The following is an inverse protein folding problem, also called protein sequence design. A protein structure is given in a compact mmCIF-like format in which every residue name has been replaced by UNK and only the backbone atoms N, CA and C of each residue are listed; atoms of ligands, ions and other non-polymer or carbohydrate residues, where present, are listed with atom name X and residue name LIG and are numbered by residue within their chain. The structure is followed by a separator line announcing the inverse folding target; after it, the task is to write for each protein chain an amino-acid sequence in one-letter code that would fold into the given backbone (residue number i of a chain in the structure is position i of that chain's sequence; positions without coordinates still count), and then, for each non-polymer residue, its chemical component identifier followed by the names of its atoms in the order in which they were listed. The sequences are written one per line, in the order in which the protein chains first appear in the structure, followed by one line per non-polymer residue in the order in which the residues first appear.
data_IF_798075032145
#
_entry.id   IF_798075032145
#
_cell.length_a   1.000
_cell.length_b   1.000
_cell.length_c   1.000
_cell.angle_alpha   90.00
_cell.angle_beta   90.00
_cell.angle_gamma   90.00
#
_symmetry.space_group_name_H-M   'P 1'
#
loop_
_entity.id
_entity.type
_entity.pdbx_description
1 polymer ?
#
# COMPACT_ATOMS: atom_id res chain seq x y z
N UNK A 1 31.37 -10.63 -39.44
CA UNK A 1 29.92 -10.50 -39.18
C UNK A 1 29.71 -9.92 -38.20
N UNK A 2 28.85 -8.83 -38.11
CA UNK A 2 28.66 -8.29 -36.93
C UNK A 2 27.41 -9.46 -36.15
N UNK A 3 27.66 -9.53 -35.29
CA UNK A 3 25.98 -10.51 -34.79
C UNK A 3 24.92 -10.25 -35.12
N UNK A 4 23.90 -11.11 -35.35
CA UNK A 4 22.47 -11.39 -35.67
C UNK A 4 22.37 -10.36 -34.64
N UNK A 5 21.36 -9.26 -35.22
CA UNK A 5 20.33 -8.58 -33.78
C UNK A 5 19.53 -8.99 -32.41
N UNK A 6 19.22 -10.25 -33.01
CA UNK A 6 18.89 -11.40 -31.97
C UNK A 6 19.53 -11.92 -30.77
N UNK A 7 21.09 -12.25 -31.26
CA UNK A 7 22.45 -12.54 -30.84
C UNK A 7 22.60 -11.29 -29.51
N UNK A 8 22.83 -10.28 -31.10
CA UNK A 8 23.03 -8.94 -29.13
C UNK A 8 22.03 -8.61 -28.41
N UNK A 9 20.39 -8.67 -28.44
CA UNK A 9 19.34 -8.80 -27.76
C UNK A 9 19.54 -9.89 -26.84
N UNK A 10 19.91 -10.97 -26.86
CA UNK A 10 20.29 -11.55 -26.28
C UNK A 10 21.31 -12.00 -24.66
N UNK A 11 22.19 -11.09 -25.17
CA UNK A 11 23.40 -10.84 -24.44
C UNK A 11 23.12 -9.92 -23.88
N UNK A 12 22.45 -8.63 -24.15
CA UNK A 12 21.80 -7.20 -23.29
C UNK A 12 20.85 -7.96 -22.33
N UNK A 13 20.19 -8.57 -22.85
CA UNK A 13 18.81 -9.33 -21.84
C UNK A 13 19.98 -9.92 -20.72
N UNK A 14 20.91 -10.76 -20.82
CA UNK A 14 22.23 -11.50 -19.63
C UNK A 14 22.58 -10.38 -18.78
N UNK A 15 22.95 -9.68 -19.38
CA UNK A 15 23.63 -8.42 -18.96
C UNK A 15 23.30 -7.59 -17.69
N UNK A 16 23.28 -7.89 -16.60
CA UNK A 16 22.97 -6.82 -15.68
C UNK A 16 23.86 -6.12 -14.83
N UNK A 17 23.48 -4.45 -15.11
CA UNK A 17 24.59 -3.66 -14.93
C UNK A 17 25.22 -3.49 -13.46
N UNK A 18 26.35 -3.36 -13.22
CA UNK A 18 26.82 -3.39 -12.24
C UNK A 18 26.47 -1.91 -11.54
N UNK A 19 26.16 -1.01 -12.11
CA UNK A 19 25.93 0.16 -11.75
C UNK A 19 24.17 0.30 -10.76
N UNK A 20 23.06 -0.69 -11.88
CA UNK A 20 21.90 -0.95 -11.20
C UNK A 20 21.68 -1.17 -9.58
N UNK A 21 22.61 -2.63 -10.09
CA UNK A 21 22.82 -3.12 -8.56
C UNK A 21 22.90 -2.16 -7.40
N UNK A 22 24.13 -1.81 -7.60
CA UNK A 22 25.12 -0.43 -6.48
C UNK A 22 24.07 0.54 -6.33
N UNK A 23 23.28 0.70 -7.31
CA UNK A 23 22.30 1.84 -6.49
C UNK A 23 20.83 1.72 -6.12
N UNK A 24 20.30 -0.04 -6.18
CA UNK A 24 19.79 -0.33 -5.35
C UNK A 24 20.00 -0.80 -3.94
N UNK A 25 21.28 -1.66 -3.94
CA UNK A 25 22.31 -1.82 -2.40
C UNK A 25 22.66 -0.59 -1.82
N UNK A 26 22.50 0.77 -2.38
CA UNK A 26 22.24 2.41 -2.06
C UNK A 26 21.05 2.24 -1.23
N UNK A 27 19.81 1.88 -1.65
CA UNK A 27 18.68 2.37 -1.18
C UNK A 27 18.59 1.60 -0.10
N UNK A 28 18.97 0.00 -0.37
CA UNK A 28 18.66 -0.67 0.96
C UNK A 28 19.51 -0.28 2.36
N UNK A 29 20.73 -0.09 1.84
CA UNK A 29 21.11 0.65 3.16
C UNK A 29 20.69 1.66 3.97
N UNK A 30 20.25 2.74 3.08
CA UNK A 30 19.40 4.06 3.45
C UNK A 30 18.08 3.60 4.43
N UNK A 31 17.53 2.44 3.46
CA UNK A 31 16.11 1.74 4.19
C UNK A 31 16.40 1.41 5.89
N UNK A 32 17.60 0.87 5.77
CA UNK A 32 18.13 -0.10 7.15
C UNK A 32 18.43 0.84 8.03
N UNK A 33 19.13 1.97 7.17
CA UNK A 33 19.90 2.80 8.23
C UNK A 33 18.39 3.94 8.58
N UNK A 34 17.18 4.06 8.48
CA UNK A 34 16.54 4.50 8.87
C UNK A 34 15.77 3.85 9.99
N UNK A 35 15.52 1.96 9.83
CA UNK A 35 15.62 1.56 11.04
C UNK A 35 15.83 1.31 12.11
N UNK A 36 17.40 1.98 11.80
CA UNK A 36 18.45 2.04 12.95
C UNK A 36 18.58 3.04 13.80
N UNK A 37 17.93 4.27 12.77
CA UNK A 37 17.94 5.55 13.91
C UNK A 37 16.65 5.18 14.64
N UNK A 38 15.40 4.23 14.47
CA UNK A 38 14.08 3.75 14.45
C UNK A 38 14.52 2.98 15.97
N UNK A 39 15.26 2.15 15.98
CA UNK A 39 15.99 1.37 16.97
C UNK A 39 16.85 2.40 18.17
N UNK A 40 16.89 3.03 17.79
CA UNK A 40 18.37 4.38 18.42
C UNK A 40 16.93 4.69 18.83
N UNK A 41 16.41 5.60 18.94
CA UNK A 41 15.08 6.01 19.37
C UNK A 41 14.30 5.51 20.73
N UNK A 42 13.84 4.16 19.60
CA UNK A 42 13.06 2.92 21.05
C UNK A 42 14.08 2.29 21.80
N UNK A 43 15.67 3.55 22.04
CA UNK A 43 16.15 2.35 23.29
C UNK A 43 16.63 3.72 24.24
N UNK A 44 16.07 5.00 23.89
CA UNK A 44 16.24 6.62 24.81
C UNK A 44 15.27 6.03 26.23
N UNK A 45 15.73 7.18 26.74
CA UNK A 45 14.16 7.18 27.83
C UNK A 45 13.18 8.68 27.22
N UNK A 46 12.18 8.10 27.01
CA UNK A 46 11.09 9.07 26.47
C UNK A 46 11.20 10.09 27.99
N UNK A 47 10.71 11.48 27.64
CA UNK A 47 10.20 12.81 28.04
C UNK A 47 9.27 12.11 29.40
N UNK A 48 9.14 12.46 30.88
CA UNK A 48 8.60 12.26 31.45
C UNK A 48 7.56 13.05 31.78
N UNK A 49 6.47 13.39 31.39
CA UNK A 49 5.46 14.76 31.56
C UNK A 49 4.92 14.50 32.83
N UNK A 50 4.89 15.58 33.35
CA UNK A 50 4.25 15.49 35.24
C UNK A 50 2.32 15.06 34.74
N UNK A 51 2.06 14.69 35.31
CA UNK A 51 0.57 13.62 35.99
C UNK A 51 0.04 14.51 37.60
N UNK A 52 -0.94 14.19 37.02
CA UNK A 52 -1.90 13.87 38.57
C UNK A 52 -2.61 12.59 39.26
N UNK A 53 -2.78 12.46 40.60
CA UNK A 53 -2.94 11.19 40.47
C UNK A 53 -3.89 10.50 40.55
N UNK A 54 -5.46 11.78 40.52
CA UNK A 54 -6.79 11.38 40.25
C UNK A 54 -7.46 11.48 38.77
N UNK A 55 -6.47 10.98 37.86
CA UNK A 55 -6.86 11.23 36.05
C UNK A 55 -7.14 10.24 36.07
N UNK A 56 -8.72 9.88 35.94
CA UNK A 56 -9.08 8.94 34.79
C UNK A 56 -8.47 8.12 33.80
N UNK A 57 -7.85 8.75 33.27
CA UNK A 57 -7.14 8.48 31.71
C UNK A 57 -6.17 7.68 32.19
N UNK A 58 -5.51 7.79 33.35
CA UNK A 58 -4.02 6.72 33.52
C UNK A 58 -4.21 6.00 34.82
N UNK A 59 -5.38 5.61 35.39
CA UNK A 59 -5.47 5.15 36.47
C UNK A 59 -6.51 3.34 36.03
N UNK A 60 -6.06 2.65 34.99
CA UNK A 60 -6.51 1.48 34.79
C UNK A 60 -5.81 0.56 35.25
N UNK A 61 -6.18 -0.44 35.15
CA UNK A 61 -5.75 -2.09 35.31
C UNK A 61 -4.55 -2.07 34.59
N UNK A 62 -3.47 -2.86 34.75
CA UNK A 62 -2.46 -3.29 34.04
C UNK A 62 -3.13 -4.64 33.77
N UNK A 63 -3.35 -4.99 32.25
CA UNK A 63 -3.56 -6.29 31.65
C UNK A 63 -2.59 -7.32 32.05
N UNK A 64 -3.26 -8.88 32.25
CA UNK A 64 -2.20 -9.61 32.80
C UNK A 64 -1.37 -10.10 31.59
N UNK A 65 -1.94 -10.00 30.38
CA UNK A 65 -1.18 -10.49 29.19
C UNK A 65 -1.54 -9.72 27.87
N UNK A 66 -0.24 -8.99 26.82
CA UNK A 66 -0.85 -8.52 25.47
C UNK A 66 -1.21 -9.50 24.83
N UNK A 67 -2.96 -8.81 24.07
CA UNK A 67 -3.89 -9.91 23.21
C UNK A 67 -2.53 -9.77 21.92
N UNK A 68 -1.85 -9.01 21.60
CA UNK A 68 -1.25 -9.20 20.63
C UNK A 68 0.41 -8.45 20.67
N UNK A 69 1.22 -9.35 20.95
CA UNK A 69 2.85 -8.93 21.58
C UNK A 69 3.70 -8.47 20.13
N UNK A 70 4.87 -7.72 20.90
CA UNK A 70 5.25 -7.19 19.67
C UNK A 70 6.32 -8.47 19.01
N UNK A 71 6.54 -9.26 19.20
CA UNK A 71 6.71 -11.00 18.49
C UNK A 71 6.01 -10.48 17.00
N UNK A 72 4.44 -11.03 17.78
CA UNK A 72 3.52 -11.82 16.84
C UNK A 72 2.70 -10.17 15.65
N UNK A 73 3.25 -8.79 16.18
CA UNK A 73 3.14 -7.51 15.15
C UNK A 73 4.17 -7.83 14.32
N UNK A 74 5.62 -8.20 14.80
CA UNK A 74 6.69 -8.28 13.58
C UNK A 74 6.24 -8.90 12.51
N UNK A 75 6.05 -10.77 12.98
CA UNK A 75 4.92 -11.24 12.39
C UNK A 75 3.92 -10.66 11.20
N UNK A 76 2.99 -10.45 11.73
CA UNK A 76 1.79 -9.71 11.01
C UNK A 76 1.77 -8.62 10.03
N UNK A 77 3.00 -7.90 10.48
CA UNK A 77 3.36 -6.55 9.55
C UNK A 77 4.42 -6.33 8.79
N UNK A 78 5.30 -7.16 9.12
CA UNK A 78 6.65 -7.38 8.03
C UNK A 78 6.79 -8.96 7.30
N UNK A 79 6.52 -10.15 8.22
CA UNK A 79 7.11 -11.30 7.84
C UNK A 79 6.06 -12.04 6.90
N UNK A 80 4.61 -12.19 6.96
CA UNK A 80 3.13 -11.77 5.96
C UNK A 80 3.52 -11.24 5.10
N UNK A 81 3.62 -10.02 5.18
CA UNK A 81 3.46 -9.07 3.84
C UNK A 81 4.82 -9.72 2.74
N UNK A 82 6.02 -9.60 3.56
CA UNK A 82 7.38 -9.96 2.94
C UNK A 82 7.28 -11.73 1.91
N UNK A 83 6.83 -12.31 2.71
CA UNK A 83 6.00 -13.50 1.96
C UNK A 83 5.22 -13.61 1.11
N UNK A 84 4.23 -12.93 1.26
CA UNK A 84 3.27 -12.96 0.20
C UNK A 84 3.70 -12.10 -0.89
N UNK A 85 4.51 -10.68 -0.85
CA UNK A 85 4.84 -10.16 -1.79
C UNK A 85 6.44 -11.01 -2.86
N UNK A 86 6.62 -12.01 -2.17
CA UNK A 86 7.33 -13.14 -2.71
C UNK A 86 6.75 -14.32 -3.39
N UNK A 87 6.02 -14.86 -2.92
CA UNK A 87 5.24 -15.93 -3.19
C UNK A 87 4.10 -15.49 -4.51
N UNK A 88 3.53 -14.12 -5.06
CA UNK A 88 2.61 -13.82 -5.53
C UNK A 88 3.86 -13.08 -6.62
N UNK A 89 4.70 -12.17 -6.47
CA UNK A 89 5.61 -12.59 -7.18
C UNK A 89 6.39 -13.51 -8.25
N UNK A 90 6.69 -14.60 -7.50
CA UNK A 90 7.45 -15.90 -8.34
C UNK A 90 5.85 -16.05 -9.04
N UNK A 91 4.83 -16.61 -8.20
CA UNK A 91 3.70 -17.54 -8.53
C UNK A 91 2.93 -16.92 -10.30
N UNK A 92 2.38 -15.50 -9.27
CA UNK A 92 1.78 -14.87 -10.30
C UNK A 92 1.78 -13.74 -11.48
N UNK A 93 3.23 -13.47 -11.50
CA UNK A 93 3.78 -11.87 -11.76
C UNK A 93 5.13 -12.57 -12.42
N UNK A 94 5.03 -12.09 -13.79
CA UNK A 94 4.46 -12.03 -14.65
C UNK A 94 3.76 -13.51 -14.96
N UNK A 95 2.13 -12.72 -15.51
CA UNK A 95 1.27 -13.99 -15.96
C UNK A 95 1.86 -15.24 -16.76
N UNK A 96 1.95 -16.38 -16.58
CA UNK A 96 2.40 -17.26 -17.50
C UNK A 96 1.34 -17.05 -19.03
N UNK A 97 0.38 -16.43 -18.89
CA UNK A 97 -0.40 -16.33 -20.18
C UNK A 97 -0.14 -15.04 -20.77
N UNK A 98 0.53 -14.07 -20.04
CA UNK A 98 0.61 -12.95 -20.64
C UNK A 98 2.36 -13.13 -21.96
N UNK A 99 2.86 -13.82 -21.34
CA UNK A 99 4.34 -13.93 -22.13
C UNK A 99 4.32 -15.29 -22.42
N UNK A 100 3.72 -15.48 -23.03
CA UNK A 100 3.98 -16.81 -23.91
C UNK A 100 4.97 -16.54 -25.14
N UNK A 101 5.96 -17.72 -24.85
CA UNK A 101 7.37 -17.69 -26.00
C UNK A 101 8.13 -16.54 -25.83
N UNK A 102 8.10 -16.02 -24.63
CA UNK A 102 9.71 -14.93 -23.94
C UNK A 102 10.53 -15.64 -23.49
N UNK A 103 11.60 -15.26 -23.34
CA UNK A 103 12.78 -16.38 -22.99
C UNK A 103 13.06 -15.91 -21.28
N UNK A 104 13.30 -17.58 -21.40
CA UNK A 104 13.30 -17.89 -19.43
C UNK A 104 14.18 -16.26 -19.08
N UNK A 105 15.06 -15.89 -19.12
CA UNK A 105 15.84 -15.05 -18.64
C UNK A 105 15.56 -13.44 -18.38
N UNK A 106 14.27 -13.37 -19.14
CA UNK A 106 13.12 -12.21 -19.19
C UNK A 106 12.39 -12.25 -17.99
N UNK A 107 11.88 -13.46 -18.12
CA UNK A 107 10.57 -13.32 -16.86
C UNK A 107 11.37 -13.50 -15.86
N UNK A 108 12.39 -14.05 -15.70
CA UNK A 108 12.97 -14.03 -14.04
C UNK A 108 13.59 -12.70 -13.72
N UNK A 109 14.44 -12.09 -14.42
CA UNK A 109 14.72 -10.54 -14.19
C UNK A 109 13.17 -9.47 -13.91
N UNK A 110 12.25 -9.89 -15.10
CA UNK A 110 10.78 -9.37 -13.90
C UNK A 110 10.28 -10.12 -12.74
N UNK A 111 10.54 -11.32 -12.40
CA UNK A 111 10.25 -11.79 -10.98
C UNK A 111 10.78 -11.22 -10.02
N UNK A 112 12.28 -10.86 -10.19
CA UNK A 112 13.25 -10.75 -9.18
C UNK A 112 13.25 -8.87 -9.05
N UNK A 113 12.78 -8.59 -10.30
CA UNK A 113 12.27 -6.85 -10.01
C UNK A 113 11.27 -6.47 -9.19
N UNK A 114 10.34 -7.25 -9.01
CA UNK A 114 8.68 -7.26 -8.88
C UNK A 114 9.31 -7.52 -7.17
N UNK A 115 9.68 -8.64 -6.95
CA UNK A 115 10.10 -9.02 -5.89
C UNK A 115 10.48 -7.63 -5.00
N UNK A 116 12.03 -7.30 -5.65
CA UNK A 116 13.05 -6.19 -5.23
C UNK A 116 11.93 -5.27 -5.09
N UNK A 117 11.01 -4.16 -5.59
CA UNK A 117 10.43 -3.44 -5.69
C UNK A 117 9.42 -3.12 -4.37
N UNK A 118 8.65 -4.77 -4.42
CA UNK A 118 7.94 -4.99 -3.40
C UNK A 118 8.32 -4.92 -2.07
N UNK A 119 9.38 -5.37 -1.84
CA UNK A 119 10.09 -5.69 -0.31
C UNK A 119 10.63 -4.00 -0.53
N UNK A 120 11.79 -3.50 -0.83
CA UNK A 120 11.80 -2.08 -0.72
C UNK A 120 10.30 -0.74 -0.72
N UNK A 121 9.43 -0.83 -1.48
CA UNK A 121 8.25 -0.28 -0.77
C UNK A 121 7.78 -0.87 0.85
N UNK A 122 7.76 -2.07 1.42
CA UNK A 122 7.89 -2.25 2.08
C UNK A 122 8.19 -1.99 3.19
N UNK A 123 9.62 -2.55 3.24
CA UNK A 123 10.62 -1.75 4.03
C UNK A 123 10.79 -0.12 4.19
N UNK A 124 10.82 0.71 2.92
CA UNK A 124 10.65 2.27 3.68
C UNK A 124 9.36 2.20 4.18
N UNK A 125 8.12 1.67 3.73
CA UNK A 125 6.94 2.11 4.78
C UNK A 125 7.71 1.41 6.22
N UNK A 126 7.71 0.65 6.75
CA UNK A 126 7.74 0.03 7.97
C UNK A 126 8.92 0.64 8.66
N UNK A 127 10.64 0.69 8.23
CA UNK A 127 11.35 1.58 8.84
C UNK A 127 10.99 3.26 9.00
N UNK A 128 10.20 3.89 7.80
CA UNK A 128 9.94 4.99 8.45
C UNK A 128 8.78 5.46 8.99
N UNK A 129 7.96 4.48 9.31
CA UNK A 129 7.07 4.35 10.40
C UNK A 129 7.59 4.30 11.92
N UNK A 130 8.84 3.08 11.82
CA UNK A 130 9.34 3.05 13.04
C UNK A 130 10.29 3.87 14.05
N UNK A 131 10.78 4.95 12.94
CA UNK A 131 11.64 5.83 13.22
C UNK A 131 10.91 7.15 13.75
N UNK A 132 9.58 6.92 12.79
CA UNK A 132 8.33 8.51 13.33
C UNK A 132 8.01 7.85 14.68
N UNK A 133 7.19 6.76 14.64
CA UNK A 133 6.48 6.45 15.85
C UNK A 133 7.63 6.62 17.30
N UNK A 134 8.65 5.97 17.20
CA UNK A 134 9.88 5.65 18.67
C UNK A 134 10.53 7.20 18.61
N UNK A 135 10.44 8.26 17.77
CA UNK A 135 10.89 9.30 18.01
C UNK A 135 10.03 10.24 18.30
N UNK A 136 8.19 10.23 17.97
CA UNK A 136 7.01 10.67 18.43
C UNK A 136 7.10 10.47 19.84
N UNK A 137 7.28 9.29 20.42
CA UNK A 137 7.20 8.45 22.09
C UNK A 137 7.81 9.27 22.96
N UNK A 138 9.47 9.50 22.46
CA UNK A 138 10.72 9.71 23.54
C UNK A 138 10.27 11.37 23.60
N UNK A 139 9.97 12.00 22.49
CA UNK A 139 9.58 13.49 22.34
C UNK A 139 8.44 13.78 23.13
N UNK A 140 7.55 13.28 23.07
CA UNK A 140 6.43 13.52 23.94
C UNK A 140 6.40 12.94 24.84
N UNK A 141 6.56 11.33 25.28
CA UNK A 141 6.27 11.57 26.55
C UNK A 141 5.58 11.12 27.60
N UNK A 142 3.93 10.68 26.65
CA UNK A 142 2.60 10.93 27.44
C UNK A 142 2.67 9.35 28.04
N UNK A 143 1.87 9.70 29.06
CA UNK A 143 1.50 8.33 30.20
C UNK A 143 0.77 7.62 29.84
N UNK A 144 1.02 6.30 29.89
CA UNK A 144 0.03 5.51 29.31
C UNK A 144 -1.30 4.73 30.49
N UNK A 145 -2.25 4.68 29.59
CA UNK A 145 -4.10 4.46 30.63
C UNK A 145 -3.22 3.21 31.89
N UNK A 146 -2.18 2.40 31.94
CA UNK A 146 -1.74 1.82 32.73
C UNK A 146 -0.77 2.12 34.02
N UNK A 147 -0.66 3.49 33.60
CA UNK A 147 0.73 3.96 34.36
C UNK A 147 0.49 3.55 35.78
N UNK A 148 -0.09 4.49 36.17
CA UNK A 148 -0.49 4.59 37.93
C UNK A 148 -0.44 3.13 38.65
N UNK A 149 -1.42 1.92 38.19
CA UNK A 149 -1.34 0.63 38.30
C UNK A 149 0.13 0.04 38.72
N UNK A 150 1.10 0.63 37.68
CA UNK A 150 2.49 0.34 37.61
C UNK A 150 3.35 1.09 38.93
N UNK A 151 3.24 2.56 38.72
CA UNK A 151 3.58 3.13 39.57
C UNK A 151 3.50 2.58 40.97
N UNK A 152 2.35 2.41 41.75
CA UNK A 152 2.27 2.15 43.04
C UNK A 152 2.73 3.74 43.42
N UNK A 153 1.99 4.84 43.50
CA UNK A 153 2.06 5.98 43.70
C UNK A 153 2.20 6.55 45.53
N UNK A 154 3.70 6.76 46.28
CA UNK A 154 3.54 7.09 47.61
C UNK A 154 2.84 8.46 48.10
N UNK A 155 1.64 7.93 48.77
CA UNK A 155 0.50 9.59 48.79
C UNK A 155 0.92 10.34 50.03
N UNK A 156 2.00 9.76 50.64
CA UNK A 156 2.62 10.54 51.72
C UNK A 156 3.65 11.04 51.00
N UNK A 157 3.78 11.31 50.41
CA UNK A 157 4.96 12.20 49.62
C UNK A 157 4.31 12.96 48.67
N UNK A 158 3.30 13.34 48.35
CA UNK A 158 2.33 14.13 47.40
C UNK A 158 3.34 15.31 47.29
N UNK A 159 3.51 16.26 49.02
CA UNK A 159 3.88 17.37 48.90
C UNK A 159 5.57 17.93 48.25
N UNK A 160 6.29 16.71 48.51
CA UNK A 160 8.05 16.60 47.99
C UNK A 160 7.97 16.77 46.57
N UNK A 161 7.35 15.99 45.59
CA UNK A 161 7.34 15.56 44.70
C UNK A 161 6.29 16.33 43.26
N UNK A 162 5.47 17.32 43.93
CA UNK A 162 4.44 18.53 43.26
C UNK A 162 5.37 19.53 42.72
N UNK A 163 5.26 19.09 41.54
CA UNK A 163 5.49 20.03 40.61
C UNK A 163 4.44 21.34 39.85
N UNK A 164 3.05 21.33 40.55
CA UNK A 164 2.19 22.11 40.86
C UNK A 164 2.00 23.81 41.26
N UNK A 165 1.45 24.15 39.61
CA UNK A 165 1.06 25.75 39.62
C UNK A 165 0.05 25.81 40.80
N UNK A 166 -1.38 25.95 40.03
CA UNK A 166 -2.52 26.31 40.62
C UNK A 166 -2.92 25.25 41.72
N UNK A 167 -2.40 23.97 41.85
CA UNK A 167 -2.96 23.02 42.81
C UNK A 167 -2.72 23.11 44.32
N UNK A 168 -1.80 23.83 44.13
CA UNK A 168 -1.15 24.62 45.43
C UNK A 168 -1.54 25.61 46.07
N UNK A 169 -2.66 26.12 45.57
CA UNK A 169 -3.49 27.78 45.71
C UNK A 169 -4.67 27.25 46.16
N UNK A 170 -5.40 26.41 45.05
CA UNK A 170 -6.69 25.98 45.24
C UNK A 170 -7.14 24.92 45.42
N UNK A 171 -7.73 24.27 46.40
CA UNK A 171 -8.30 22.43 46.67
C UNK A 171 -8.74 22.00 46.08
N UNK A 172 -9.21 22.62 45.11
CA UNK A 172 -9.70 21.49 44.32
C UNK A 172 -9.11 21.48 42.57
N UNK A 173 -7.76 22.41 42.55
CA UNK A 173 -7.02 22.36 40.77
C UNK A 173 -6.28 20.98 41.20
N UNK A 174 -6.33 20.75 40.14
CA UNK A 174 -5.49 19.44 40.04
C UNK A 174 -3.73 19.47 40.64
N UNK A 175 -2.91 18.55 41.00
CA UNK A 175 -2.08 18.78 41.82
C UNK A 175 -0.80 17.71 41.09
N UNK A 176 -0.01 18.36 40.43
CA UNK A 176 0.79 17.84 39.22
C UNK A 176 2.29 17.07 40.08
N UNK A 177 2.66 15.57 40.18
CA UNK A 177 3.61 15.21 40.43
C UNK A 177 4.41 15.03 39.56
N UNK A 178 5.92 14.27 39.77
CA UNK A 178 7.21 13.72 39.03
C UNK A 178 6.98 12.37 39.55
N UNK A 179 7.34 10.96 38.32
CA UNK A 179 7.66 10.01 38.68
C UNK A 179 8.10 9.41 39.90
N UNK A 180 9.26 10.20 40.22
CA UNK A 180 9.69 9.89 41.21
C UNK A 180 8.67 9.65 42.76
N UNK A 181 7.59 9.77 42.77
CA UNK A 181 6.18 9.84 43.88
C UNK A 181 6.19 7.97 43.45
N UNK A 182 6.54 7.54 42.64
CA UNK A 182 6.42 6.27 42.37
C UNK A 182 6.94 5.39 42.94
N UNK A 183 6.42 4.18 44.26
CA UNK A 183 7.35 3.40 44.68
C UNK A 183 7.85 2.20 44.16
N UNK A 184 7.33 1.69 43.01
CA UNK A 184 8.16 1.13 41.70
C UNK A 184 9.14 2.47 40.83
N UNK A 185 10.26 1.56 40.91
CA UNK A 185 11.77 2.97 40.11
C UNK A 185 11.80 1.92 39.21
N UNK A 186 11.21 0.54 38.46
CA UNK A 186 11.99 0.04 37.89
C UNK A 186 12.26 0.80 36.64
N UNK A 187 13.32 0.58 35.33
CA UNK A 187 13.45 1.00 33.77
C UNK A 187 12.56 0.62 33.23
N UNK A 188 12.00 -0.48 33.37
CA UNK A 188 10.39 -1.07 32.78
C UNK A 188 9.49 0.38 32.73
N UNK A 189 9.37 1.15 33.89
CA UNK A 189 8.25 1.77 34.13
C UNK A 189 8.63 2.89 32.90
N UNK A 190 9.99 3.48 33.49
CA UNK A 190 10.68 4.60 33.25
C UNK A 190 10.81 4.83 31.29
N UNK A 191 10.56 3.84 31.11
CA UNK A 191 10.53 3.87 29.27
C UNK A 191 9.15 3.12 28.72
N UNK A 192 8.60 2.17 29.61
CA UNK A 192 7.20 2.08 28.72
C UNK A 192 6.09 2.53 29.47
N UNK A 193 5.95 3.23 30.41
CA UNK A 193 4.84 4.01 31.32
C UNK A 193 4.68 5.46 30.38
N UNK A 194 5.19 5.93 29.80
CA UNK A 194 5.68 6.91 29.31
C UNK A 194 5.22 7.41 27.47
N UNK A 195 5.10 5.76 27.03
CA UNK A 195 5.74 6.12 25.64
C UNK A 195 4.19 5.28 25.54
N UNK A 196 2.72 5.55 25.38
CA UNK A 196 1.75 6.05 25.44
C UNK A 196 1.17 6.81 23.87
N UNK A 197 1.87 7.74 23.41
CA UNK A 197 2.06 8.68 21.80
C UNK A 197 2.75 8.42 21.27
N UNK A 198 2.64 8.18 20.16
CA UNK A 198 1.42 7.22 18.75
C UNK A 198 1.38 6.05 19.18
N UNK A 199 0.79 5.08 18.69
CA UNK A 199 0.73 3.66 19.20
C UNK A 199 1.59 2.56 18.50
N UNK A 200 2.77 2.47 18.88
CA UNK A 200 3.57 1.37 18.16
C UNK A 200 3.05 0.45 17.19
N UNK A 201 2.21 -0.16 17.82
CA UNK A 201 1.38 -1.73 17.47
C UNK A 201 0.55 -1.08 15.95
N UNK A 202 -0.23 -0.09 16.35
CA UNK A 202 -0.92 0.53 15.16
C UNK A 202 0.03 1.22 14.02
N UNK A 203 0.82 1.91 14.33
CA UNK A 203 1.81 2.19 12.84
C UNK A 203 1.64 1.37 12.18
N UNK A 204 2.52 0.24 12.57
CA UNK A 204 3.57 -0.98 12.51
C UNK A 204 2.28 -1.79 11.76
N UNK A 205 1.18 -2.42 12.57
CA UNK A 205 0.01 -3.21 11.64
C UNK A 205 0.03 -2.44 10.64
N UNK A 206 -0.87 -1.03 10.49
CA UNK A 206 -1.35 0.16 9.66
C UNK A 206 -0.15 -0.16 8.04
N UNK A 207 0.83 0.27 8.56
CA UNK A 207 2.40 0.19 7.38
C UNK A 207 2.18 -0.59 6.92
N UNK A 208 2.49 -1.97 7.53
CA UNK A 208 3.12 -3.33 6.94
C UNK A 208 1.50 -4.17 6.14
N UNK A 209 0.29 -3.55 6.56
CA UNK A 209 -0.50 -4.71 6.12
C UNK A 209 -1.50 -3.34 5.22
N UNK A 210 -1.54 -2.45 5.24
CA UNK A 210 -2.28 -1.30 4.10
C UNK A 210 -1.19 -1.62 2.90
N UNK A 211 0.31 -1.30 3.18
CA UNK A 211 1.45 -1.80 1.89
C UNK A 211 0.81 -2.81 1.39
N UNK A 212 0.75 -4.07 1.50
CA UNK A 212 0.02 -5.26 1.66
C UNK A 212 -1.08 -5.28 0.64
N UNK A 213 -2.21 -4.56 1.42
CA UNK A 213 -3.48 -4.38 0.52
C UNK A 213 -3.37 -3.58 -0.67
N UNK A 214 -2.45 -2.40 -0.63
CA UNK A 214 -2.25 -1.50 -2.23
C UNK A 214 -1.49 -2.59 -2.83
N UNK A 215 -0.46 -3.41 -2.27
CA UNK A 215 -0.22 -3.82 -3.29
C UNK A 215 -0.58 -5.44 -3.90
N UNK A 216 -1.68 -5.94 -2.95
CA UNK A 216 -2.17 -6.90 -3.62
C UNK A 216 -3.64 -6.20 -4.67
N UNK A 217 -3.94 -4.79 -4.74
CA UNK A 217 -4.87 -4.29 -5.06
C UNK A 217 -4.36 -4.06 -6.41
N UNK A 218 -2.81 -3.59 -6.64
CA UNK A 218 -2.07 -3.37 -7.66
C UNK A 218 -1.71 -4.54 -8.51
N UNK A 219 -1.98 -5.71 -7.61
CA UNK A 219 -1.41 -7.09 -9.06
C UNK A 219 -2.93 -7.61 -8.98
N UNK A 220 -4.11 -7.40 -8.29
CA UNK A 220 -5.23 -7.93 -8.86
C UNK A 220 -6.03 -7.21 -9.38
N UNK A 221 -5.77 -6.15 -9.71
CA UNK A 221 -6.42 -5.26 -10.94
C UNK A 221 -7.73 -4.75 -10.05
N UNK A 222 -7.50 -4.86 -8.65
CA UNK A 222 -8.43 -3.85 -7.78
C UNK A 222 -8.93 -2.60 -7.00
N UNK A 223 -9.15 -1.71 -8.01
CA UNK A 223 -9.30 -0.98 -7.51
C UNK A 223 -10.78 0.19 -7.44
N UNK A 224 -11.16 0.82 -7.26
CA UNK A 224 -12.29 1.85 -7.41
C UNK A 224 -12.61 2.11 -9.06
N UNK A 225 -13.76 1.91 -9.79
CA UNK A 225 -13.83 2.65 -11.17
C UNK A 225 -13.87 4.00 -10.96
N UNK A 226 -13.24 4.69 -12.30
CA UNK A 226 -12.58 6.21 -12.10
C UNK A 226 -13.06 6.27 -13.16
N UNK A 227 -13.97 7.51 -14.06
CA UNK A 227 -13.65 7.93 -15.69
C UNK A 227 -12.78 8.98 -15.35
N UNK A 228 -11.62 8.38 -16.55
CA UNK A 228 -10.67 9.79 -17.10
C UNK A 228 -11.56 10.57 -17.75
N UNK A 229 -10.91 12.12 -17.45
CA UNK A 229 -10.86 13.15 -18.30
C UNK A 229 -11.22 12.98 -19.45
N UNK A 230 -12.17 13.06 -20.11
CA UNK A 230 -12.29 12.92 -21.44
C UNK A 230 -11.27 14.43 -22.27
N UNK A 231 -10.40 13.76 -23.56
CA UNK A 231 -9.98 14.70 -24.02
C UNK A 231 -10.60 16.05 -24.69
N UNK A 232 -9.76 17.02 -24.71
CA UNK A 232 -10.33 18.39 -24.72
C UNK A 232 -11.43 17.98 -26.61
N UNK A 233 -12.33 18.23 -26.30
CA UNK A 233 -13.66 17.74 -27.15
C UNK A 233 -14.07 16.67 -27.63
N UNK A 234 -14.21 15.56 -26.88
CA UNK A 234 -14.79 14.36 -26.77
C UNK A 234 -15.93 15.03 -26.28
N UNK A 235 -17.04 14.43 -26.34
CA UNK A 235 -18.24 14.49 -26.10
C UNK A 235 -18.57 12.48 -25.51
N UNK A 236 -19.08 13.15 -24.62
CA UNK A 236 -19.49 11.89 -24.03
C UNK A 236 -20.19 10.83 -24.40
N UNK A 237 -20.24 9.76 -24.83
CA UNK A 237 -21.46 8.49 -25.82
C UNK A 237 -22.91 8.87 -24.65
N UNK A 238 -23.37 9.91 -25.30
CA UNK A 238 -25.35 9.95 -24.74
C UNK A 238 -25.78 8.55 -24.69
N UNK A 239 -25.97 7.76 -23.93
CA UNK A 239 -26.75 6.35 -23.91
C UNK A 239 -27.74 6.75 -24.90
N UNK A 240 -27.17 6.00 -26.30
CA UNK A 240 -28.13 5.72 -26.97
C UNK A 240 -29.96 4.94 -26.76
N UNK A 241 -30.67 6.03 -26.28
CA UNK A 241 -31.95 5.51 -26.14
C UNK A 241 -32.81 5.66 -27.77
N UNK A 242 -32.28 5.98 -28.40
CA UNK A 242 -33.10 6.47 -29.81
C UNK A 242 -32.64 5.14 -31.11
N UNK A 243 -32.44 3.82 -30.71
CA UNK A 243 -31.73 3.15 -32.36
C UNK A 243 -32.70 2.36 -32.13
N UNK A 244 -34.02 2.26 -31.71
CA UNK A 244 -35.61 1.75 -31.64
C UNK A 244 -36.96 2.01 -32.28
N UNK A 245 -36.90 3.39 -32.66
CA UNK A 245 -37.73 3.97 -33.56
C UNK A 245 -37.66 4.55 -34.09
N UNK A 246 -37.35 4.31 -35.58
CA UNK A 246 -37.75 4.51 -36.74
C UNK A 246 -37.01 3.31 -37.91
N UNK A 247 -37.67 2.32 -37.82
CA UNK A 247 -38.01 1.08 -39.22
C UNK A 247 -39.10 1.45 -39.11
N UNK A 248 -39.75 2.52 -40.03
CA UNK A 248 -40.94 2.57 -40.65
C UNK A 248 -40.82 2.48 -42.57
N UNK A 249 -41.31 0.98 -42.89
CA UNK A 249 -41.34 0.69 -44.15
C UNK A 249 -41.85 2.03 -44.90
N UNK A 250 -41.64 2.39 -46.14
CA UNK A 250 -41.93 2.40 -47.72
C UNK A 250 -41.34 3.01 -48.71
N UNK A 251 -41.38 2.38 -49.72
CA UNK A 251 -40.93 3.18 -51.28
C UNK A 251 -39.74 2.73 -51.72
N UNK A 252 -39.73 1.44 -52.81
CA UNK A 252 -39.98 1.33 -54.04
C UNK A 252 -38.23 1.88 -54.59
N UNK A 253 -37.78 1.08 -54.95
CA UNK A 253 -37.04 0.27 -57.14
C UNK A 253 -36.55 1.87 -57.48
N UNK A 254 -34.95 1.70 -57.79
CA UNK A 254 -34.52 1.32 -58.81
C UNK A 254 -32.37 1.15 -58.57
N UNK A 255 -32.34 0.24 -59.69
CA UNK A 255 -30.47 0.36 -59.75
C UNK A 255 -29.98 0.55 -60.37
N UNK A 256 -29.14 1.75 -60.60
CA UNK A 256 -27.69 2.48 -61.45
C UNK A 256 -27.05 3.36 -60.76
N UNK A 257 -26.10 2.67 -60.65
CA UNK A 257 -24.60 3.83 -60.72
C UNK A 257 -23.97 4.97 -59.94
N UNK A 258 -22.98 4.54 -59.00
CA UNK A 258 -22.39 5.26 -58.62
C UNK A 258 -20.94 4.75 -58.76
N UNK A 259 -19.64 4.92 -59.36
CA UNK A 259 -18.13 4.55 -59.14
C UNK A 259 -17.95 5.04 -57.75
N UNK A 260 -16.49 4.42 -57.64
CA UNK A 260 -15.28 5.25 -57.31
C UNK A 260 -15.26 5.38 -55.56
N UNK A 261 -14.92 4.47 -54.43
CA UNK A 261 -13.67 5.05 -53.67
C UNK A 261 -13.21 3.71 -52.60
N UNK A 262 -12.44 3.42 -53.04
CA UNK A 262 -11.37 2.27 -52.58
C UNK A 262 -10.49 3.31 -51.55
N UNK A 263 -10.77 3.17 -50.05
CA UNK A 263 -9.76 3.84 -49.59
C UNK A 263 -10.16 2.98 -47.87
N UNK A 264 -9.51 2.62 -47.08
CA UNK A 264 -9.23 2.04 -45.51
C UNK A 264 -9.66 1.29 -44.39
N UNK A 265 -8.96 -0.04 -44.54
CA UNK A 265 -9.28 -1.13 -43.63
C UNK A 265 -8.90 0.03 -42.46
N UNK A 266 -9.54 0.74 -41.65
CA UNK A 266 -8.81 1.07 -40.30
C UNK A 266 -10.54 0.91 -39.58
N UNK A 267 -10.78 0.53 -37.93
CA UNK A 267 -11.81 0.37 -37.26
C UNK A 267 -12.17 1.80 -37.13
N UNK A 268 -13.27 2.54 -38.00
CA UNK A 268 -13.98 3.70 -37.57
C UNK A 268 -13.73 4.48 -36.18
N UNK A 269 -13.54 5.73 -35.84
CA UNK A 269 -13.22 6.04 -34.38
C UNK A 269 -14.74 6.00 -34.07
N UNK A 270 -15.49 5.83 -34.57
CA UNK A 270 -17.27 5.72 -34.75
C UNK A 270 -17.51 4.64 -33.77
N UNK A 271 -16.96 3.60 -34.67
CA UNK A 271 -17.30 2.69 -33.59
C UNK A 271 -16.74 2.29 -32.15
N UNK A 272 -15.72 2.63 -32.27
CA UNK A 272 -14.96 3.17 -31.58
C UNK A 272 -15.75 3.66 -29.21
N UNK A 273 -16.72 4.72 -30.19
CA UNK A 273 -17.76 5.83 -29.25
C UNK A 273 -18.71 5.28 -28.85
N UNK A 274 -19.26 3.47 -30.14
CA UNK A 274 -20.27 3.67 -30.06
C UNK A 274 -20.61 2.09 -28.71
N UNK A 275 -19.26 1.84 -28.03
CA UNK A 275 -19.63 0.41 -26.88
C UNK A 275 -20.08 1.53 -25.29
N UNK A 276 -20.97 1.01 -24.81
CA UNK A 276 -21.40 1.87 -23.95
C UNK A 276 -20.59 1.50 -22.60
N UNK A 277 -19.88 2.48 -21.62
CA UNK A 277 -18.73 2.42 -20.20
C UNK A 277 -19.36 1.14 -19.45
N UNK A 278 -20.88 0.71 -19.46
CA UNK A 278 -20.96 -0.75 -18.87
C UNK A 278 -20.71 -2.30 -19.93
N UNK A 279 -20.64 -1.81 -20.82
CA UNK A 279 -19.67 -3.36 -21.62
C UNK A 279 -18.61 -3.57 -21.43
N UNK A 280 -17.37 -2.20 -21.19
CA UNK A 280 -16.10 -1.73 -21.35
C UNK A 280 -15.49 -2.41 -20.23
N UNK A 281 -16.26 -2.99 -18.78
CA UNK A 281 -15.48 -3.15 -18.26
C UNK A 281 -16.70 -4.26 -16.80
N UNK A 282 -15.94 -4.43 -15.87
CA UNK A 282 -16.86 -5.44 -14.55
C UNK A 282 -16.31 -5.00 -13.38
N UNK A 283 -16.80 -5.15 -12.42
CA UNK A 283 -16.05 -4.91 -10.96
C UNK A 283 -15.31 -6.47 -10.76
N UNK A 284 -14.62 -6.37 -9.91
CA UNK A 284 -13.46 -7.22 -9.34
C UNK A 284 -14.08 -8.33 -8.97
N UNK A 285 -13.73 -9.58 -8.89
CA UNK A 285 -14.33 -10.82 -8.57
C UNK A 285 -14.38 -10.28 -6.77
N UNK A 286 -15.41 -10.30 -6.63
CA UNK A 286 -15.79 -10.57 -4.60
C UNK A 286 -14.57 -10.84 -3.91
N UNK A 287 -13.52 -12.48 -4.45
CA UNK A 287 -12.87 -13.01 -3.40
C UNK A 287 -11.65 -12.36 -4.01
N UNK A 288 -11.39 -11.63 -4.36
CA UNK A 288 -9.87 -10.63 -4.84
C UNK A 288 -10.26 -10.04 -4.08
N UNK A 289 -11.35 -8.98 -4.26
CA UNK A 289 -11.50 -7.88 -3.11
C UNK A 289 -11.08 -8.13 -1.45
N UNK A 290 -11.91 -9.56 -1.12
CA UNK A 290 -11.70 -9.88 0.31
C UNK A 290 -10.43 -10.24 0.08
N UNK A 291 -9.66 -11.04 -0.11
CA UNK A 291 -8.18 -11.48 -0.52
C UNK A 291 -7.04 -9.99 -0.11
N UNK A 292 -7.72 -9.11 -1.04
CA UNK A 292 -6.95 -7.91 -0.84
C UNK A 292 -7.17 -6.72 0.14
N UNK A 293 -7.72 -6.93 0.84
CA UNK A 293 -8.99 -6.16 2.28
C UNK A 293 -8.69 -6.73 3.53
N UNK A 294 -8.54 -8.38 3.39
CA UNK A 294 -8.33 -9.02 4.40
C UNK A 294 -7.02 -8.06 5.68
N UNK A 295 -6.29 -7.93 4.97
CA UNK A 295 -4.79 -7.56 5.66
C UNK A 295 -5.10 -6.21 6.56
N UNK A 296 -6.26 -5.21 5.71
CA UNK A 296 -6.41 -3.68 6.42
C UNK A 296 -7.10 -4.24 8.01
N UNK A 297 -8.21 -5.33 7.79
CA UNK A 297 -9.03 -5.91 9.00
C UNK A 297 -8.17 -6.57 9.87
N UNK A 298 -6.84 -6.85 9.78
CA UNK A 298 -5.95 -7.65 10.79
C UNK A 298 -5.40 -6.42 11.26
N UNK A 299 -5.04 -5.21 10.14
CA UNK A 299 -4.11 -3.81 11.43
C UNK A 299 -5.42 -3.33 12.18
N UNK A 300 -6.75 -3.24 11.76
CA UNK A 300 -7.72 -2.84 12.95
C UNK A 300 -7.94 -3.80 13.94
N UNK A 301 -7.78 -5.10 13.89
CA UNK A 301 -7.80 -6.37 15.51
C UNK A 301 -6.62 -5.59 16.03
N UNK A 302 -5.42 -5.87 15.71
CA UNK A 302 -4.20 -5.50 16.08
C UNK A 302 -4.59 -3.65 16.93
N UNK A 303 -5.09 -2.82 16.20
CA UNK A 303 -5.21 -1.30 16.70
C UNK A 303 -5.99 -2.05 17.98
N UNK A 304 -7.49 -2.30 18.00
CA UNK A 304 -8.34 -2.84 18.69
C UNK A 304 -7.56 -3.26 19.77
N UNK A 305 -6.69 -3.93 19.67
CA UNK A 305 -6.60 -5.07 20.91
C UNK A 305 -5.80 -4.12 22.05
N UNK A 306 -4.99 -3.14 21.56
CA UNK A 306 -4.15 -2.10 21.97
C UNK A 306 -4.89 -1.20 23.28
N UNK A 307 -6.47 -0.86 22.73
CA UNK A 307 -7.55 -0.08 23.36
C UNK A 307 -7.55 -1.13 24.82
N UNK A 308 -8.33 -2.61 24.53
CA UNK A 308 -8.65 -3.92 24.97
C UNK A 308 -7.72 -3.82 26.13
N UNK A 309 -6.09 -3.63 25.95
CA UNK A 309 -5.76 -4.49 26.88
C UNK A 309 -4.70 -3.12 27.37
N UNK A 310 -5.30 -1.98 27.74
CA UNK A 310 -5.26 -0.81 28.41
C UNK A 310 -3.98 -0.26 27.84
N UNK A 311 -3.32 -0.39 26.84
CA UNK A 311 -2.39 0.45 26.28
C UNK A 311 -1.55 1.22 26.30
N UNK A 312 -3.06 1.86 25.59
CA UNK A 312 -3.49 3.32 24.26
C UNK A 312 -4.81 3.59 24.50
N UNK A 313 -5.18 4.91 24.42
CA UNK A 313 -6.23 5.54 24.75
C UNK A 313 -6.44 5.89 23.20
N UNK A 314 -7.61 6.12 23.05
CA UNK A 314 -8.62 5.88 21.13
C UNK A 314 -7.68 7.08 20.37
N UNK A 315 -7.32 8.17 21.07
CA UNK A 315 -6.44 9.39 20.37
C UNK A 315 -4.56 8.71 19.65
N UNK A 316 -4.55 8.01 20.50
CA UNK A 316 -2.53 7.50 20.33
C UNK A 316 -3.21 6.01 19.22
N UNK A 317 -4.17 5.55 19.49
CA UNK A 317 -4.66 4.67 18.31
C UNK A 317 -4.64 5.22 16.78
N UNK A 318 -5.54 6.28 16.83
CA UNK A 318 -5.66 6.76 15.51
C UNK A 318 -4.52 7.62 14.87
N UNK A 319 -4.00 8.20 15.83
CA UNK A 319 -2.34 8.59 15.38
C UNK A 319 -1.71 7.99 15.25
N UNK A 320 -1.17 6.97 15.47
CA UNK A 320 -0.63 5.47 15.10
C UNK A 320 -0.94 4.97 13.76
N UNK A 321 -2.18 4.83 13.64
CA UNK A 321 -2.77 4.45 12.47
C UNK A 321 -3.09 5.16 11.14
N UNK A 322 -2.92 6.99 11.21
CA UNK A 322 -2.55 7.67 10.30
C UNK A 322 -1.13 8.12 10.23
N UNK A 323 -0.18 7.95 11.06
CA UNK A 323 1.23 7.78 10.49
C UNK A 323 1.41 6.68 9.82
N UNK A 324 0.91 5.17 10.26
CA UNK A 324 0.86 4.00 9.20
C UNK A 324 0.56 3.87 8.41
N UNK A 325 -0.75 4.42 7.96
CA UNK A 325 -1.27 4.72 6.53
C UNK A 325 -0.71 5.74 5.42
N UNK A 326 0.05 6.81 6.03
CA UNK A 326 0.85 7.90 5.68
C UNK A 326 2.08 7.18 4.83
N UNK A 327 2.74 6.55 5.60
CA UNK A 327 4.16 5.74 5.01
C UNK A 327 3.91 4.76 4.16
N UNK A 328 3.02 3.85 4.19
CA UNK A 328 2.05 2.84 3.94
C UNK A 328 2.20 3.53 2.08
N UNK A 329 1.38 4.52 1.63
CA UNK A 329 0.62 5.30 0.87
C UNK A 329 2.05 5.43 0.12
N UNK A 330 3.40 6.29 0.82
CA UNK A 330 4.54 6.78 0.00
C UNK A 330 5.00 5.64 -0.52
N UNK A 331 5.52 4.57 0.80
CA UNK A 331 6.24 3.71 0.32
C UNK A 331 5.26 2.58 -0.98
N UNK A 332 4.27 2.46 -1.32
CA UNK A 332 3.33 1.79 -2.32
C UNK A 332 3.97 2.91 -3.50
N UNK A 333 3.05 3.99 -3.33
CA UNK A 333 3.54 4.93 -4.82
C UNK A 333 4.49 5.19 -5.03
N UNK A 334 6.08 5.05 -4.43
CA UNK A 334 7.27 5.41 -5.45
C UNK A 334 7.64 4.28 -5.71
N UNK A 335 7.52 3.22 -5.52
CA UNK A 335 7.72 1.76 -6.29
C UNK A 335 6.54 1.33 -6.84
N UNK A 336 5.47 1.66 -7.17
CA UNK A 336 4.97 0.81 -8.32
C UNK A 336 4.06 2.42 -8.60
N UNK A 337 3.64 1.48 -9.62
CA UNK A 337 2.40 2.45 -10.85
C UNK A 337 1.06 2.91 -9.98
N UNK A 338 0.15 3.84 -10.44
CA UNK A 338 -0.92 4.35 -9.14
C UNK A 338 -1.98 3.33 -9.66
N UNK A 339 -2.82 2.81 -8.88
CA UNK A 339 -3.64 2.40 -9.12
C UNK A 339 -4.78 2.98 -10.10
N UNK A 340 -5.01 3.61 -10.44
CA UNK A 340 -5.56 4.51 -11.25
C UNK A 340 -5.72 4.70 -12.83
N UNK A 341 -4.35 4.13 -13.32
CA UNK A 341 -3.95 4.34 -14.58
C UNK A 341 -4.46 3.10 -15.79
N UNK A 342 -6.09 2.81 -15.33
CA UNK A 342 -6.17 1.76 -16.49
C UNK A 342 -7.46 2.32 -16.96
N UNK A 343 -8.34 1.35 -17.60
CA UNK A 343 -9.46 1.95 -18.93
C UNK A 343 -10.69 2.40 -18.64
N UNK A 344 -10.60 2.89 -17.03
CA UNK A 344 -11.57 3.41 -16.40
C UNK A 344 -12.28 1.96 -15.60
N UNK A 345 -12.16 1.18 -15.37
CA UNK A 345 -12.87 -0.20 -15.21
C UNK A 345 -11.41 -1.11 -14.40
N UNK A 346 -11.43 -1.51 -13.18
CA UNK A 346 -11.00 -2.19 -12.46
C UNK A 346 -10.55 -3.39 -13.59
N UNK A 347 -11.14 -4.16 -13.94
CA UNK A 347 -11.52 -5.92 -14.78
C UNK A 347 -12.31 -5.46 -15.95
N UNK A 348 -12.10 -5.80 -17.46
CA UNK A 348 -12.83 -5.78 -18.28
C UNK A 348 -14.01 -7.00 -18.07
N UNK A 349 -14.61 -6.96 -19.04
CA UNK A 349 -16.19 -7.38 -19.00
C UNK A 349 -15.81 -9.03 -18.86
N UNK A 350 -16.58 -9.83 -17.66
CA UNK A 350 -15.69 -11.34 -17.43
C UNK A 350 -16.42 -11.71 -19.13
N UNK A 351 -15.31 -12.86 -19.09
CA UNK A 351 -15.40 -13.70 -20.78
C UNK A 351 -14.48 -15.02 -20.16
N UNK A 352 -14.67 -15.87 -20.96
CA UNK A 352 -14.30 -17.30 -20.82
C UNK A 352 -12.74 -17.24 -20.56
N UNK A 353 -11.64 -16.31 -20.83
CA UNK A 353 -10.36 -16.12 -21.04
C UNK A 353 -10.17 -15.09 -19.54
N UNK A 354 -10.63 -14.46 -18.94
CA UNK A 354 -11.02 -13.64 -18.14
C UNK A 354 -11.87 -13.51 -16.62
N UNK A 355 -12.31 -15.05 -16.80
CA UNK A 355 -13.37 -15.05 -15.80
C UNK A 355 -13.12 -15.17 -14.35
N UNK A 356 -12.35 -15.64 -13.71
CA UNK A 356 -11.58 -15.95 -12.88
C UNK A 356 -10.09 -15.15 -12.34
N UNK A 357 -9.31 -14.53 -13.29
CA UNK A 357 -8.24 -13.97 -12.91
C UNK A 357 -8.04 -13.12 -14.27
N UNK A 358 -7.86 -11.84 -14.51
CA UNK A 358 -7.09 -11.59 -14.95
C UNK A 358 -5.15 -11.26 -14.72
N UNK A 359 -4.85 -11.78 -16.26
CA UNK A 359 -3.61 -11.66 -16.29
C UNK A 359 -2.78 -9.51 -15.85
N UNK A 360 -2.28 -10.17 -15.08
CA UNK A 360 -1.03 -8.64 -15.15
C UNK A 360 -0.74 -8.39 -16.33
N UNK A 361 -1.17 -7.68 -17.25
CA UNK A 361 -0.61 -7.42 -18.61
C UNK A 361 0.19 -6.28 -18.28
N UNK A 362 0.82 -5.83 -19.33
CA UNK A 362 1.57 -4.73 -19.36
C UNK A 362 0.92 -3.36 -19.42
N UNK A 363 1.05 -2.52 -18.77
CA UNK A 363 1.39 -1.27 -18.78
C UNK A 363 2.67 -0.32 -18.80
N UNK A 364 2.97 -0.35 -19.95
CA UNK A 364 4.13 -0.24 -20.22
C UNK A 364 5.31 0.52 -19.24
N UNK A 365 6.75 0.27 -19.22
CA UNK A 365 7.87 1.10 -18.85
C UNK A 365 9.09 0.39 -18.88
N UNK A 366 9.31 -1.04 -19.44
CA UNK A 366 10.35 -2.18 -19.39
C UNK A 366 10.78 -2.30 -21.17
N UNK A 367 10.46 -1.06 -21.58
CA UNK A 367 11.30 -1.42 -23.15
C UNK A 367 12.87 -0.61 -22.64
N UNK A 368 13.79 -1.55 -23.25
CA UNK A 368 14.65 -1.44 -22.29
C UNK A 368 15.76 -0.77 -22.57
N UNK A 369 15.26 0.15 -22.55
CA UNK A 369 16.29 1.80 -22.63
C UNK A 369 17.63 1.60 -21.35
N UNK A 370 17.03 1.31 -20.27
CA UNK A 370 17.55 1.73 -18.91
C UNK A 370 19.31 0.97 -18.89
N UNK A 371 19.21 -0.32 -19.69
CA UNK A 371 20.46 -1.11 -19.43
C UNK A 371 21.27 -1.37 -20.43
N UNK A 372 20.73 -1.34 -22.50
CA UNK A 372 21.52 -1.38 -23.33
C UNK A 372 21.31 -1.27 -24.42
N UNK A 373 20.37 0.00 -24.95
CA UNK A 373 20.02 0.18 -26.05
C UNK A 373 19.98 1.65 -26.39
N UNK A 374 20.82 1.94 -27.83
CA UNK A 374 21.78 2.49 -29.11
C UNK A 374 20.15 2.73 -29.67
N UNK A 375 19.20 1.68 -29.48
CA UNK A 375 18.44 1.80 -30.30
C UNK A 375 16.86 1.31 -30.26
N UNK A 376 15.52 2.13 -30.69
CA UNK A 376 14.59 1.44 -29.63
C UNK A 376 13.93 0.30 -30.74
N UNK A 377 13.64 -0.61 -30.19
CA UNK A 377 12.97 -2.05 -30.53
C UNK A 377 11.64 -1.66 -30.73
N UNK A 378 11.11 -1.78 -31.46
CA UNK A 378 10.15 -1.80 -32.12
C UNK A 378 8.66 -2.35 -31.31
N UNK A 379 7.56 -1.36 -30.93
CA UNK A 379 6.26 -1.35 -30.93
C UNK A 379 5.51 -2.56 -31.61
N UNK A 380 5.30 -3.56 -30.95
CA UNK A 380 4.47 -4.53 -31.27
C UNK A 380 4.12 -5.48 -29.94
N UNK A 381 2.96 -5.13 -29.33
CA UNK A 381 2.11 -6.22 -28.66
C UNK A 381 0.80 -6.02 -29.35
N UNK A 382 0.37 -6.51 -30.69
CA UNK A 382 -0.90 -6.24 -31.75
C UNK A 382 -1.62 -7.61 -30.64
N UNK A 383 -2.82 -7.33 -30.04
CA UNK A 383 -3.74 -7.71 -29.72
C UNK A 383 -4.79 -8.01 -31.26
N UNK A 384 -4.21 -8.86 -31.89
CA UNK A 384 -4.65 -9.68 -32.82
C UNK A 384 -4.67 -10.91 -32.80
N UNK A 385 -5.48 -11.63 -31.93
CA UNK A 385 -6.76 -13.01 -32.73
C UNK A 385 -7.69 -13.06 -31.70
N UNK A 386 -8.74 -12.66 -32.35
CA UNK A 386 -10.06 -13.47 -32.02
C UNK A 386 -10.90 -12.95 -33.21
N UNK A 387 -10.91 -13.39 -34.29
CA UNK A 387 -12.04 -14.08 -35.51
C UNK A 387 -11.44 -14.76 -36.35
N UNK A 388 -11.74 -15.97 -35.67
CA UNK A 388 -11.38 -17.30 -36.73
C UNK A 388 -12.59 -17.78 -36.64
N UNK A 389 -13.42 -17.58 -37.68
CA UNK A 389 -14.48 -18.48 -37.94
C UNK A 389 -14.19 -18.58 -39.55
N UNK A 390 -13.96 -19.54 -40.29
CA UNK A 390 -14.43 -20.66 -41.50
C UNK A 390 -15.66 -20.97 -41.60
#
# INVERSE_FOLDING_TARGET
MPPSADLALRHAIVRISKLAVSSYVLDWIFIIGVAGIGAGFGSLEPAQRPFYLEDPDISLTVAPHDTVSSAVLVIIGLVIPAVVVVAVSLLLVPSPLALKGAPFALIWRRKLWEWNAGWMGLGLSLAATYCATEGLKDLIGKPRPDMLARCDPDISKISTYAVSGLGQVLSRAPTYVTLDICRNQDDFLRKDGFSAWPSGHSSFSFAGMLYLTLWLCAKFSVAFPYLGPLPFGARSPAANTAGLASSSDNGTANPENSKSASQGTGPSLQALALTSPRSQGAAPPVYLQVLAFVPVCVAFFVACSRYHDHRHAGFDIISGSVIGIFFAYIGFHMYHLPLRRSDGWAWSARSRNNAFFRSIGYADLTVTQGWAAESPLLTTVEDTNVRGEV
#
